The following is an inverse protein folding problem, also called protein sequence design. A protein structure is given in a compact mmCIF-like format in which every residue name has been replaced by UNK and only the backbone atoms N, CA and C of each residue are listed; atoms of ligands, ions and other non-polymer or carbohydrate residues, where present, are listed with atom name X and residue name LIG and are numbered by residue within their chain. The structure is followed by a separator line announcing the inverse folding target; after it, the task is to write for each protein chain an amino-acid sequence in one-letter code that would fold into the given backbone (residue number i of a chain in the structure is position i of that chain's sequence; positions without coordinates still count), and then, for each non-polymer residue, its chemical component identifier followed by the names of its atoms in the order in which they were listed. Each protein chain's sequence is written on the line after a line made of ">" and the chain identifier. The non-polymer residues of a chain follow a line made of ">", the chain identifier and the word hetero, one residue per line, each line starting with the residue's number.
data_IF_603964427713
#
_entry.id   IF_603964427713
#
_cell.length_a   1.000
_cell.length_b   1.000
_cell.length_c   1.000
_cell.angle_alpha   90.00
_cell.angle_beta   90.00
_cell.angle_gamma   90.00
#
_symmetry.space_group_name_H-M   'P 1'
#
loop_
_entity.id
_entity.type
_entity.pdbx_description
1 polymer ?
#
# COMPACT_ATOMS: atom_id res chain seq x y z
N UNK A 1 16.99 -16.49 6.78
CA UNK A 1 15.11 -16.42 6.47
C UNK A 1 14.90 -15.18 5.98
N UNK A 2 13.54 -15.62 4.91
CA UNK A 2 13.23 -14.71 4.38
C UNK A 2 12.07 -13.71 4.65
N UNK A 3 12.41 -12.29 4.70
CA UNK A 3 11.47 -11.56 5.00
C UNK A 3 10.85 -10.18 4.37
N UNK A 4 9.66 -10.10 3.99
CA UNK A 4 9.45 -8.64 3.13
C UNK A 4 9.50 -7.57 3.71
N UNK A 5 10.03 -6.87 3.38
CA UNK A 5 10.67 -5.54 3.36
C UNK A 5 9.27 -4.40 2.95
N UNK A 6 8.62 -4.08 3.93
CA UNK A 6 8.03 -2.88 3.18
C UNK A 6 8.52 -1.11 3.06
N UNK A 7 8.26 -0.14 2.00
CA UNK A 7 7.99 1.00 2.00
C UNK A 7 7.23 2.29 1.65
N UNK A 8 7.20 3.29 2.01
CA UNK A 8 6.36 4.01 0.95
C UNK A 8 6.94 4.25 -0.40
N UNK A 9 6.42 4.88 -1.44
CA UNK A 9 6.88 5.16 -2.67
C UNK A 9 5.97 6.20 -3.24
N UNK A 10 6.21 7.47 -3.44
CA UNK A 10 5.34 8.21 -4.46
C UNK A 10 5.64 8.61 -5.76
N UNK A 11 4.73 8.42 -6.20
CA UNK A 11 5.07 9.01 -8.45
C UNK A 11 6.52 7.91 -8.57
N UNK A 12 5.81 6.65 -8.33
CA UNK A 12 7.14 5.57 -8.92
C UNK A 12 6.99 5.59 -10.29
N UNK A 13 6.20 5.85 -11.04
CA UNK A 13 6.03 6.13 -12.72
C UNK A 13 6.68 7.36 -13.30
N UNK A 14 6.95 8.53 -12.31
CA UNK A 14 7.65 9.56 -12.55
C UNK A 14 6.87 10.55 -13.49
N UNK A 15 5.45 10.48 -13.31
CA UNK A 15 4.76 11.06 -14.32
C UNK A 15 3.68 11.57 -13.65
N UNK A 16 2.64 12.79 -13.59
CA UNK A 16 1.87 13.50 -12.90
C UNK A 16 0.56 13.23 -13.49
N UNK A 17 -0.88 12.67 -13.09
CA UNK A 17 -2.01 12.63 -13.37
C UNK A 17 -2.60 13.87 -14.25
N UNK A 18 -3.66 14.48 -14.79
CA UNK A 18 -4.30 15.91 -15.25
C UNK A 18 -4.25 16.79 -13.89
N UNK A 19 -4.20 16.58 -12.97
CA UNK A 19 -4.36 17.06 -11.59
C UNK A 19 -3.11 17.85 -11.29
N UNK A 20 -1.99 17.27 -11.66
CA UNK A 20 -0.09 17.51 -11.34
C UNK A 20 -0.30 16.75 -9.86
N UNK A 21 -0.83 15.25 -9.95
CA UNK A 21 -0.86 14.29 -8.90
C UNK A 21 -0.34 13.01 -9.38
N UNK A 22 0.48 12.21 -8.06
CA UNK A 22 0.95 11.00 -8.09
C UNK A 22 0.22 10.35 -6.90
N UNK A 23 0.92 9.08 -7.76
CA UNK A 23 -0.17 7.96 -6.31
C UNK A 23 0.82 7.61 -5.41
N UNK A 24 0.67 7.62 -3.97
CA UNK A 24 1.28 7.05 -2.81
C UNK A 24 1.06 5.27 -3.55
N UNK A 25 2.21 4.80 -2.61
CA UNK A 25 2.17 3.22 -3.05
C UNK A 25 3.38 2.52 -2.40
N UNK A 26 2.73 1.00 -1.51
CA UNK A 26 3.83 0.53 -1.04
C UNK A 26 4.60 -0.26 -1.67
N UNK A 27 5.63 -0.16 -1.19
CA UNK A 27 6.84 -1.10 -2.10
C UNK A 27 6.87 -2.34 -1.12
N UNK A 28 6.48 -3.89 -1.59
CA UNK A 28 6.84 -5.22 -1.09
C UNK A 28 8.42 -5.55 -1.48
N UNK A 29 9.45 -6.07 -0.80
CA UNK A 29 10.57 -6.23 -1.43
C UNK A 29 10.81 -7.95 -1.08
N UNK A 30 10.67 -8.81 -1.35
CA UNK A 30 11.27 -10.08 -1.30
C UNK A 30 12.15 -10.53 -2.37
N UNK A 31 13.71 -11.03 -1.94
CA UNK A 31 14.69 -11.60 -2.46
C UNK A 31 14.72 -11.02 -3.91
N UNK A 32 15.08 -9.37 -3.80
CA UNK A 32 15.35 -8.94 -4.73
C UNK A 32 14.05 -8.86 -5.64
N UNK A 33 12.97 -8.78 -5.26
CA UNK A 33 11.87 -9.12 -6.25
C UNK A 33 10.86 -7.79 -5.70
N UNK A 34 9.92 -7.23 -6.49
CA UNK A 34 9.32 -6.01 -5.64
C UNK A 34 7.60 -6.29 -5.78
N UNK A 35 6.91 -6.05 -5.58
CA UNK A 35 5.58 -5.49 -5.84
C UNK A 35 4.72 -4.03 -5.51
N UNK A 36 4.26 -3.45 -5.90
CA UNK A 36 3.66 -2.27 -5.29
C UNK A 36 1.95 -2.26 -4.90
N UNK A 37 1.57 -1.61 -3.96
CA UNK A 37 0.11 -2.03 -3.41
C UNK A 37 -0.39 -0.25 -3.62
N UNK A 38 -1.64 -0.46 -4.14
CA UNK A 38 -2.16 1.22 -4.29
C UNK A 38 -2.54 1.67 -3.08
N UNK A 39 -2.13 2.83 -2.72
CA UNK A 39 -2.66 3.59 -1.06
C UNK A 39 -4.34 4.21 -1.84
N UNK A 40 -4.07 4.35 -3.07
CA UNK A 40 -5.28 5.32 -3.76
C UNK A 40 -5.14 6.73 -3.20
N UNK A 41 -3.93 6.96 -2.55
CA UNK A 41 -3.96 8.33 -2.12
C UNK A 41 -3.17 8.87 -2.94
N UNK A 42 -3.19 10.37 -3.44
CA UNK A 42 -2.68 11.16 -4.40
C UNK A 42 -2.40 12.04 -3.93
N UNK A 43 -1.31 12.81 -4.11
CA UNK A 43 -0.59 13.98 -3.91
C UNK A 43 0.16 15.03 -5.23
N UNK A 44 0.49 16.06 -4.81
CA UNK A 44 0.98 16.74 -5.62
C UNK A 44 2.60 16.62 -5.05
N UNK A 45 3.58 16.73 -5.74
CA UNK A 45 4.99 16.69 -5.66
C UNK A 45 5.45 17.62 -4.53
N UNK A 46 4.61 18.95 -3.93
CA UNK A 46 5.25 19.38 -2.33
C UNK A 46 4.74 19.09 -1.27
N UNK A 47 3.40 17.60 -1.68
CA UNK A 47 2.52 17.41 -0.22
C UNK A 47 3.72 15.98 -0.46
N UNK A 48 4.73 15.85 -0.55
CA UNK A 48 5.46 14.31 -0.10
C UNK A 48 7.15 14.93 -0.10
N UNK A 49 7.28 14.54 0.88
CA UNK A 49 9.23 14.34 2.11
C UNK A 49 9.49 13.57 1.48
N UNK A 50 10.65 13.72 0.64
CA UNK A 50 11.27 12.29 0.04
C UNK A 50 12.32 11.99 1.05
N UNK A 51 12.47 12.47 2.21
CA UNK A 51 13.29 12.33 2.97
C UNK A 51 12.86 11.07 4.10
N UNK A 52 11.84 11.96 4.39
CA UNK A 52 11.12 11.46 5.70
C UNK A 52 10.42 10.12 4.76
N UNK A 53 9.53 10.31 3.94
CA UNK A 53 8.89 9.64 3.36
C UNK A 53 7.08 9.27 3.68
N UNK A 54 6.92 10.77 3.59
CA UNK A 54 5.88 10.73 4.42
C UNK A 54 4.78 12.05 4.03
N UNK A 55 3.71 12.47 4.21
CA UNK A 55 2.92 13.20 3.88
C UNK A 55 3.28 14.64 4.49
N UNK A 56 3.46 15.65 3.33
CA UNK A 56 3.98 17.19 3.98
C UNK A 56 3.10 17.93 3.34
N UNK A 57 2.76 19.26 4.51
CA UNK A 57 2.08 20.86 3.48
C UNK A 57 0.39 20.10 3.10
N UNK A 58 -0.10 19.63 3.89
CA UNK A 58 -1.48 18.91 3.73
C UNK A 58 -2.06 19.20 4.99
N UNK A 59 -3.35 19.99 4.78
CA UNK A 59 -4.24 19.95 6.29
C UNK A 59 -4.45 18.45 6.95
N UNK A 60 -4.57 17.83 6.08
CA UNK A 60 -4.59 16.52 6.78
C UNK A 60 -3.21 15.11 6.82
N UNK A 61 -2.61 16.17 6.72
CA UNK A 61 -0.96 14.59 6.56
C UNK A 61 -0.87 14.05 7.92
N UNK A 62 -1.28 14.57 9.46
CA UNK A 62 -1.19 13.84 9.98
C UNK A 62 -1.84 12.60 10.16
N UNK A 63 -3.01 12.75 9.15
CA UNK A 63 -4.41 11.65 9.08
C UNK A 63 -4.02 11.21 8.10
N UNK A 64 -3.53 11.20 6.97
CA UNK A 64 -3.09 10.89 5.82
C UNK A 64 -1.71 9.80 6.13
N UNK A 65 -0.64 10.07 6.65
CA UNK A 65 0.40 9.70 7.05
C UNK A 65 -0.23 8.37 7.89
N UNK A 66 -0.94 7.89 8.90
CA UNK A 66 -1.33 7.52 9.82
C UNK A 66 -2.01 6.53 9.00
N UNK A 67 -2.90 6.55 7.98
CA UNK A 67 -3.67 5.84 7.19
C UNK A 67 -2.71 4.62 6.48
N UNK A 68 -1.48 5.50 6.10
CA UNK A 68 -0.62 4.62 4.85
C UNK A 68 0.14 4.03 6.21
N UNK A 69 0.39 3.99 7.09
CA UNK A 69 0.97 3.22 7.77
C UNK A 69 0.31 1.88 8.57
N UNK A 70 -1.41 2.33 8.63
CA UNK A 70 -2.08 1.40 8.68
C UNK A 70 -2.13 0.50 7.77
N UNK A 71 -2.08 1.11 6.44
CA UNK A 71 -2.76 0.04 5.16
C UNK A 71 -1.26 -0.87 5.23
N UNK A 72 0.24 -0.45 5.46
CA UNK A 72 1.37 -1.17 5.72
C UNK A 72 0.84 -2.82 6.84
N UNK A 73 0.57 -1.79 7.69
CA UNK A 73 0.41 -2.74 8.81
C UNK A 73 -0.75 -3.45 8.60
N UNK A 74 -1.28 -3.57 7.87
CA UNK A 74 -2.84 -4.93 6.79
C UNK A 74 -1.70 -5.29 6.04
N UNK A 75 -1.30 -5.17 5.24
CA UNK A 75 -0.38 -5.96 4.44
C UNK A 75 0.39 -6.91 5.23
N UNK A 76 1.04 -6.33 6.29
CA UNK A 76 1.61 -7.29 7.03
C UNK A 76 1.40 -8.24 7.76
N UNK A 77 0.01 -8.03 8.08
CA UNK A 77 -1.02 -8.59 8.91
C UNK A 77 -1.60 -10.15 8.50
N UNK A 78 -1.20 -9.54 6.56
CA UNK A 78 -1.64 -10.86 5.68
C UNK A 78 -0.53 -11.75 5.67
N UNK A 79 0.29 -11.46 5.75
CA UNK A 79 1.98 -11.93 5.39
C UNK A 79 2.07 -12.51 7.02
N UNK A 80 1.53 -12.47 7.78
CA UNK A 80 1.95 -13.23 9.11
C UNK A 80 0.69 -14.28 9.42
N UNK A 81 -0.41 -13.98 8.24
CA UNK A 81 -1.68 -14.96 8.38
C UNK A 81 -1.02 -15.96 7.28
N UNK A 82 -0.48 -15.90 6.48
CA UNK A 82 -0.06 -16.99 5.53
C UNK A 82 1.25 -17.59 6.01
N UNK A 83 1.82 -17.15 6.91
CA UNK A 83 2.82 -17.95 7.30
C UNK A 83 2.12 -18.73 8.79
N UNK A 84 1.24 -18.53 9.11
CA UNK A 84 0.41 -19.18 10.34
C UNK A 84 -0.16 -20.19 9.96
N UNK A 85 -0.64 -19.99 8.30
CA UNK A 85 -1.27 -21.38 7.96
C UNK A 85 -0.56 -22.20 7.07
N UNK A 86 1.11 -22.11 7.14
CA UNK A 86 2.22 -22.75 7.11
C UNK A 86 2.40 -22.30 5.10
N UNK A 87 2.17 -21.79 4.81
CA UNK A 87 1.57 -21.56 3.31
C UNK A 87 3.57 -21.10 3.01
N UNK A 88 3.98 -21.33 1.59
CA UNK A 88 5.16 -20.33 1.59
C UNK A 88 4.51 -18.84 1.45
N UNK A 89 5.64 -18.02 1.92
CA UNK A 89 4.95 -16.67 1.48
C UNK A 89 5.65 -16.34 0.35
N UNK A 90 4.85 -15.72 -0.62
CA UNK A 90 5.34 -15.01 -2.03
C UNK A 90 4.70 -13.59 -2.26
N UNK A 91 5.72 -12.57 -3.05
CA UNK A 91 5.12 -11.79 -3.12
C UNK A 91 3.18 -11.53 -3.89
N UNK A 92 3.25 -12.74 -4.98
CA UNK A 92 2.09 -13.03 -5.59
C UNK A 92 1.19 -12.83 -5.02
N UNK A 93 1.52 -14.31 -4.10
CA UNK A 93 0.25 -14.77 -2.89
C UNK A 93 0.05 -13.48 -2.06
N UNK A 94 0.76 -12.84 -1.56
CA UNK A 94 0.49 -11.88 -0.65
C UNK A 94 -0.52 -10.68 -1.47
N UNK A 95 -0.01 -10.26 -2.58
CA UNK A 95 -0.81 -9.42 -3.67
C UNK A 95 -1.87 -9.93 -3.98
N UNK A 96 -2.45 -11.06 -4.52
CA UNK A 96 -3.35 -12.04 -4.63
C UNK A 96 -4.29 -11.84 -3.80
N UNK A 97 -3.65 -12.08 -2.24
CA UNK A 97 -4.49 -11.90 -1.01
C UNK A 97 -5.57 -10.57 -0.53
N UNK A 98 -4.39 -9.49 -0.53
CA UNK A 98 -4.95 -7.99 -0.69
C UNK A 98 -6.24 -7.93 -2.28
N UNK A 99 -5.69 -8.41 -3.17
CA UNK A 99 -6.72 -7.97 -4.01
C UNK A 99 -8.13 -8.38 -3.90
N UNK A 100 -8.16 -10.17 -3.50
CA UNK A 100 -9.34 -10.97 -3.29
C UNK A 100 -9.90 -10.30 -2.26
N UNK A 101 -9.24 -9.82 -1.47
CA UNK A 101 -10.22 -8.82 -0.12
C UNK A 101 -10.98 -7.51 -0.28
N UNK A 102 -10.26 -7.20 -1.48
CA UNK A 102 -10.83 -5.95 -2.43
C UNK A 102 -12.13 -6.02 -2.65
N UNK A 103 -12.07 -7.48 -3.56
CA UNK A 103 -13.41 -7.73 -4.53
C UNK A 103 -15.04 -7.88 -3.66
N UNK A 104 -14.22 -8.79 -2.59
CA UNK A 104 -15.45 -9.47 -1.30
C UNK A 104 -15.93 -8.67 -0.68
N UNK A 105 -15.81 -7.11 -0.64
CA UNK A 105 -15.93 -6.47 -0.01
C UNK A 105 -17.53 -5.29 -0.84
N UNK A 106 -17.74 -5.34 -1.85
CA UNK A 106 -18.64 -5.56 -2.54
C UNK A 106 -20.03 -5.69 -2.42
N UNK A 107 -19.09 -5.87 -1.79
CA UNK A 107 -19.98 -6.87 -1.22
C UNK A 107 -20.53 -6.14 -1.11
N UNK A 108 -20.10 -6.64 -1.03
CA UNK A 108 -21.05 -6.84 -0.86
C UNK A 108 -21.14 -6.21 0.15
N UNK A 109 -20.95 -6.01 -0.35
CA UNK A 109 -21.45 -5.44 0.59
C UNK A 109 -21.44 -4.61 0.80
N UNK A 110 -21.50 -5.25 0.97
CA UNK A 110 -21.32 -4.43 0.72
C UNK A 110 -22.11 -3.61 0.69
N UNK A 111 -21.77 -3.93 0.77
CA UNK A 111 -22.42 -3.70 0.22
C UNK A 111 -22.64 -3.54 0.95
N UNK A 112 -22.57 -3.37 1.19
CA UNK A 112 -22.70 -3.15 0.97
C UNK A 112 -22.89 -2.31 1.05
N UNK A 113 -22.78 -2.74 1.16
CA UNK A 113 -23.06 -2.45 1.07
C UNK A 113 -23.39 -2.11 0.95
N UNK A 114 -23.30 -2.61 1.20
CA UNK A 114 -22.91 -2.26 0.57
C UNK A 114 -23.26 -1.96 1.30
#
# INVERSE_FOLDING_TARGET
>A
MDKIIYSLVYNRKKSLNKKGMALVQVEACLNRKKKYFSTKVYLSPDQWDFKKRMVKNHPNADAINHMLYEFMAEIEKKELGLWQQGKQISLDSLKNSMENQDDSTSFIAFSATK
#
